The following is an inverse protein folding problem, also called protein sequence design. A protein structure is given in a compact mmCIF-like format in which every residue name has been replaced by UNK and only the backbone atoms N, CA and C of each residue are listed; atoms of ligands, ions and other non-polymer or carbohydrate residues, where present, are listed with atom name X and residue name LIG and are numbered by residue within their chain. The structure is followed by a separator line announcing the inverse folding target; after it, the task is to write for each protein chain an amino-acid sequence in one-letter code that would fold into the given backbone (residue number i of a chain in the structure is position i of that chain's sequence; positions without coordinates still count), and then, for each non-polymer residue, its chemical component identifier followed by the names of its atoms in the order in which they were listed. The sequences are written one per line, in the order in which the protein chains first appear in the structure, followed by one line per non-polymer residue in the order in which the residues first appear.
data_IF_259033681266
#
_entry.id   IF_259033681266
#
_cell.length_a   1.000
_cell.length_b   1.000
_cell.length_c   1.000
_cell.angle_alpha   90.00
_cell.angle_beta   90.00
_cell.angle_gamma   90.00
#
_symmetry.space_group_name_H-M   'P 1'
#
loop_
_entity.id
_entity.type
_entity.pdbx_description
1 polymer ?
#
# COMPACT_ATOMS: atom_id res chain seq x y z
N UNK A 1 -14.75 3.23 43.31
CA UNK A 1 -15.04 4.35 44.26
C UNK A 1 -16.74 3.26 44.19
N UNK A 2 -17.36 2.83 43.24
CA UNK A 2 -18.76 2.50 44.21
C UNK A 2 -18.77 1.15 44.05
N UNK A 3 -17.69 -0.09 44.40
CA UNK A 3 -17.71 -1.33 45.05
C UNK A 3 -17.60 -1.00 46.22
N UNK A 4 -16.51 -0.17 46.78
CA UNK A 4 -16.49 0.58 47.70
C UNK A 4 -17.35 0.58 49.16
N UNK A 5 -18.54 1.47 47.77
CA UNK A 5 -19.82 1.48 48.60
C UNK A 5 -20.97 0.81 48.45
N UNK A 6 -21.01 -0.20 48.32
CA UNK A 6 -21.83 -1.13 48.14
C UNK A 6 -23.03 -1.03 47.46
N UNK A 7 -23.07 -0.24 46.39
CA UNK A 7 -24.11 0.27 45.46
C UNK A 7 -24.08 -0.76 44.36
N UNK A 8 -23.02 -1.31 43.80
CA UNK A 8 -23.01 -2.05 42.62
C UNK A 8 -22.59 -3.23 42.79
N UNK A 9 -23.73 -4.32 42.58
CA UNK A 9 -23.27 -6.07 43.05
C UNK A 9 -21.76 -6.14 42.31
N UNK A 10 -21.26 -7.01 42.76
CA UNK A 10 -19.27 -7.13 42.76
C UNK A 10 -19.73 -8.05 41.16
N UNK A 11 -20.32 -8.55 41.06
CA UNK A 11 -20.76 -9.49 39.23
C UNK A 11 -20.98 -8.56 38.61
N UNK A 12 -21.73 -7.60 38.49
CA UNK A 12 -22.08 -6.62 37.85
C UNK A 12 -20.75 -5.11 37.41
N UNK A 13 -20.20 -5.11 38.40
CA UNK A 13 -19.31 -4.57 38.78
C UNK A 13 -17.75 -5.08 37.39
N UNK A 14 -17.59 -6.64 37.46
CA UNK A 14 -16.56 -7.39 36.79
C UNK A 14 -16.95 -7.23 35.48
N UNK A 15 -18.47 -7.75 35.02
CA UNK A 15 -18.93 -7.61 34.09
C UNK A 15 -18.95 -6.10 33.31
N UNK A 16 -18.72 -5.47 33.98
CA UNK A 16 -18.95 -3.76 33.46
C UNK A 16 -17.29 -3.85 32.76
N UNK A 17 -16.08 -3.90 33.94
CA UNK A 17 -14.86 -4.08 33.88
C UNK A 17 -14.41 -4.73 32.64
N UNK A 18 -14.78 -6.08 32.35
CA UNK A 18 -14.69 -7.09 31.12
C UNK A 18 -15.60 -6.17 29.74
N UNK A 19 -16.42 -6.37 29.92
CA UNK A 19 -17.15 -5.06 28.63
C UNK A 19 -16.09 -3.83 28.25
N UNK A 20 -15.42 -3.19 29.16
CA UNK A 20 -14.67 -2.05 28.77
C UNK A 20 -13.32 -2.23 28.47
N UNK A 21 -12.65 -3.64 29.27
CA UNK A 21 -11.41 -4.09 28.75
C UNK A 21 -11.77 -4.27 27.57
N UNK A 22 -12.76 -5.42 26.92
CA UNK A 22 -12.46 -6.00 25.61
C UNK A 22 -13.25 -4.74 24.60
N UNK A 23 -13.58 -3.88 25.21
CA UNK A 23 -14.29 -2.19 24.41
C UNK A 23 -12.85 -1.14 23.75
N UNK A 24 -12.01 -1.01 24.92
CA UNK A 24 -10.15 -0.83 24.77
C UNK A 24 -9.51 -1.45 23.75
N UNK A 25 -9.32 -2.94 23.85
CA UNK A 25 -8.80 -4.08 23.00
C UNK A 25 -9.15 -3.76 21.48
N UNK A 26 -10.89 -3.66 21.35
CA UNK A 26 -11.29 -3.61 20.18
C UNK A 26 -10.73 -2.05 19.28
N UNK A 27 -10.76 -0.87 20.16
CA UNK A 27 -10.32 0.20 20.00
C UNK A 27 -9.40 0.56 19.65
N UNK A 28 -8.19 -0.04 20.20
CA UNK A 28 -6.72 -0.41 20.08
C UNK A 28 -6.26 -0.86 18.94
N UNK A 29 -7.05 -1.83 18.59
CA UNK A 29 -6.75 -2.89 17.06
C UNK A 29 -7.30 -2.25 15.94
N UNK A 30 -8.46 -1.09 16.33
CA UNK A 30 -8.97 -0.18 14.75
C UNK A 30 -7.75 0.71 14.67
N UNK A 31 -7.32 1.55 15.50
CA UNK A 31 -6.55 2.52 15.79
C UNK A 31 -5.29 1.86 14.91
N UNK A 32 -4.61 1.15 15.67
CA UNK A 32 -3.29 0.48 14.67
C UNK A 32 -3.32 0.15 13.27
N UNK A 33 -5.00 -0.43 13.05
CA UNK A 33 -5.34 -0.66 11.53
C UNK A 33 -5.55 1.01 10.92
N UNK A 34 -5.98 2.02 10.78
CA UNK A 34 -6.32 3.28 10.43
C UNK A 34 -4.91 3.66 9.97
N UNK A 35 -3.78 3.42 11.03
CA UNK A 35 -2.65 3.96 11.53
C UNK A 35 -1.75 2.90 9.97
N UNK A 36 -1.76 2.18 10.03
CA UNK A 36 -1.11 0.93 8.88
C UNK A 36 -1.63 1.67 7.90
N UNK A 37 -2.98 1.86 7.39
CA UNK A 37 -3.64 2.03 6.16
C UNK A 37 -3.40 3.37 5.79
N UNK A 38 -3.05 4.36 6.43
CA UNK A 38 -2.62 5.98 6.71
C UNK A 38 -1.28 6.16 6.26
N UNK A 39 -0.53 5.08 6.82
CA UNK A 39 1.13 5.41 6.35
C UNK A 39 1.09 4.48 5.04
N UNK A 40 0.14 3.67 4.25
CA UNK A 40 0.51 2.77 3.50
C UNK A 40 -0.01 4.00 2.58
N UNK A 41 -0.89 4.80 2.66
CA UNK A 41 -1.16 5.67 1.67
C UNK A 41 -0.25 6.92 1.50
N UNK A 42 0.21 7.76 2.57
CA UNK A 42 1.20 8.77 2.49
C UNK A 42 2.60 8.17 1.67
N UNK A 43 2.69 7.39 2.19
CA UNK A 43 3.97 6.57 1.57
C UNK A 43 3.97 6.18 0.04
N UNK A 44 3.06 6.08 -0.54
CA UNK A 44 2.49 5.96 -2.17
C UNK A 44 2.79 7.35 -2.22
N UNK A 45 2.28 8.48 -2.01
CA UNK A 45 2.33 9.88 -2.50
C UNK A 45 3.73 10.29 -2.59
N UNK A 46 4.27 10.29 -1.31
CA UNK A 46 5.78 10.81 -1.06
C UNK A 46 6.58 10.09 -2.37
N UNK A 47 6.21 9.01 -2.25
CA UNK A 47 7.00 7.98 -3.80
C UNK A 47 6.90 8.48 -5.00
N UNK A 48 5.68 8.79 -5.25
CA UNK A 48 5.29 9.41 -6.50
C UNK A 48 6.06 10.81 -6.67
N UNK A 49 5.98 11.66 -5.97
CA UNK A 49 6.51 12.98 -5.82
C UNK A 49 8.41 12.75 -6.33
N UNK A 50 8.55 11.99 -5.31
CA UNK A 50 10.14 11.83 -5.10
C UNK A 50 10.34 10.82 -7.04
N UNK A 51 9.45 10.16 -7.73
CA UNK A 51 9.64 9.68 -8.72
C UNK A 51 10.12 10.53 -9.79
N UNK A 52 8.83 11.51 -9.66
CA UNK A 52 8.79 12.93 -10.88
C UNK A 52 10.32 13.75 -10.82
N UNK A 53 10.84 13.91 -9.63
CA UNK A 53 11.98 14.48 -8.99
C UNK A 53 12.86 13.91 -9.79
N UNK A 54 12.94 12.68 -9.66
CA UNK A 54 14.30 11.92 -9.66
C UNK A 54 14.44 11.64 -11.57
N UNK A 55 13.15 11.57 -12.45
CA UNK A 55 12.62 11.16 -13.51
C UNK A 55 12.99 12.33 -14.36
N UNK A 56 12.38 13.55 -13.64
CA UNK A 56 12.77 14.92 -14.33
C UNK A 56 14.03 15.17 -14.42
N UNK A 57 15.00 14.78 -13.55
CA UNK A 57 16.64 14.77 -13.81
C UNK A 57 16.97 13.99 -15.29
N UNK A 58 16.26 13.05 -15.49
CA UNK A 58 16.32 12.45 -16.61
C UNK A 58 15.21 12.55 -18.39
N UNK A 59 14.87 13.52 -17.68
CA UNK A 59 13.54 14.03 -18.84
C UNK A 59 14.06 14.32 -20.53
N UNK A 60 15.44 15.50 -20.31
CA UNK A 60 15.98 15.66 -21.40
C UNK A 60 16.87 14.49 -22.01
N UNK A 61 17.09 13.07 -21.36
CA UNK A 61 17.40 12.08 -21.98
C UNK A 61 16.91 11.37 -22.86
N UNK A 62 17.07 11.73 -24.22
CA UNK A 62 16.20 11.17 -25.49
C UNK A 62 16.72 9.67 -26.05
N UNK A 63 17.10 8.85 -24.69
CA UNK A 63 18.03 7.26 -24.80
C UNK A 63 17.75 6.87 -23.66
N UNK A 64 16.68 5.35 -23.88
CA UNK A 64 17.04 4.80 -22.25
C UNK A 64 17.81 4.19 -22.12
N UNK A 65 18.48 4.87 -20.84
CA UNK A 65 19.68 3.90 -20.85
C UNK A 65 19.82 2.82 -19.74
N UNK A 66 20.52 1.38 -20.06
CA UNK A 66 20.45 0.28 -18.79
C UNK A 66 20.04 1.09 -17.39
N UNK A 67 20.79 1.81 -16.93
CA UNK A 67 20.88 2.25 -15.61
C UNK A 67 19.49 3.06 -14.91
N UNK A 68 18.96 3.71 -15.95
CA UNK A 68 17.72 4.23 -15.69
C UNK A 68 16.54 3.25 -15.92
N UNK A 69 16.61 2.58 -16.66
CA UNK A 69 15.69 1.04 -16.81
C UNK A 69 15.86 -0.09 -15.92
N UNK A 70 16.92 -0.12 -15.11
CA UNK A 70 16.88 -0.82 -13.91
C UNK A 70 16.21 -0.08 -12.60
N UNK A 71 16.34 1.24 -12.51
CA UNK A 71 16.03 1.83 -11.63
C UNK A 71 14.75 1.88 -11.46
N UNK A 72 14.08 2.28 -12.94
CA UNK A 72 12.65 2.94 -12.70
C UNK A 72 11.56 1.49 -12.57
N UNK A 73 12.19 0.45 -13.37
CA UNK A 73 11.26 -1.21 -13.79
C UNK A 73 11.41 -1.58 -12.65
N UNK A 74 10.34 -2.50 -12.07
CA UNK A 74 10.30 -4.02 -11.05
C UNK A 74 10.74 -5.05 -11.42
N UNK A 75 9.83 -5.55 -12.76
CA UNK A 75 10.21 -6.29 -13.78
C UNK A 75 9.77 -6.30 -15.05
N UNK A 76 9.95 -6.95 -16.03
CA UNK A 76 9.21 -7.02 -17.57
C UNK A 76 8.99 -8.65 -17.38
N UNK A 77 7.48 -8.52 -17.71
CA UNK A 77 7.17 -9.63 -18.05
C UNK A 77 6.59 -9.98 -19.74
N UNK A 78 7.30 -10.50 -20.22
CA UNK A 78 7.69 -11.14 -21.92
C UNK A 78 6.72 -12.35 -21.69
N UNK A 79 5.26 -11.98 -22.70
CA UNK A 79 4.55 -13.51 -23.10
C UNK A 79 5.42 -13.99 -24.19
N UNK A 80 4.47 -15.08 -24.33
CA UNK A 80 4.81 -15.99 -25.47
C UNK A 80 4.72 -15.34 -26.35
N UNK A 81 5.50 -15.90 -27.91
CA UNK A 81 5.58 -15.35 -28.97
C UNK A 81 4.32 -15.88 -29.58
N UNK A 82 3.23 -14.56 -29.96
CA UNK A 82 1.87 -15.44 -31.13
C UNK A 82 2.27 -15.08 -32.45
N UNK A 83 1.25 -15.84 -33.48
CA UNK A 83 1.89 -15.52 -35.36
C UNK A 83 0.14 -14.76 -34.95
N UNK A 84 0.42 -13.53 -35.22
CA UNK A 84 -0.68 -12.55 -35.99
C UNK A 84 -1.07 -12.51 -36.90
N UNK A 85 -1.48 -12.18 -38.07
CA UNK A 85 -1.41 -12.08 -38.97
C UNK A 85 -0.16 -12.54 -40.07
N UNK A 86 0.65 -13.33 -39.56
CA UNK A 86 2.01 -13.66 -40.29
C UNK A 86 2.66 -13.32 -39.87
N UNK A 87 2.84 -12.11 -38.83
CA UNK A 87 3.51 -11.85 -37.89
C UNK A 87 4.15 -12.34 -36.93
N UNK A 88 4.85 -12.41 -36.12
CA UNK A 88 5.39 -12.82 -34.63
C UNK A 88 5.40 -11.53 -33.66
N UNK A 89 4.04 -11.54 -32.63
CA UNK A 89 3.76 -10.42 -32.42
C UNK A 89 4.23 -11.24 -30.78
N UNK A 90 4.60 -10.48 -29.54
CA UNK A 90 5.06 -10.59 -28.08
C UNK A 90 4.66 -9.53 -27.31
N UNK A 91 4.02 -9.54 -26.51
CA UNK A 91 3.51 -8.56 -25.30
C UNK A 91 4.42 -8.59 -24.72
N UNK A 92 4.70 -7.49 -24.22
CA UNK A 92 5.56 -7.35 -23.45
C UNK A 92 4.92 -6.20 -22.01
N UNK A 93 4.89 -6.78 -20.65
CA UNK A 93 4.28 -5.64 -19.89
C UNK A 93 5.43 -4.74 -18.82
N UNK A 94 5.72 -4.11 -18.90
CA UNK A 94 6.26 -3.17 -17.69
C UNK A 94 5.72 -2.78 -16.62
N UNK A 95 6.60 -3.15 -15.65
CA UNK A 95 6.11 -2.79 -14.20
C UNK A 95 6.95 -1.99 -13.48
N UNK A 96 6.59 -0.75 -13.30
CA UNK A 96 7.12 0.44 -12.80
C UNK A 96 7.45 0.13 -11.44
N UNK A 97 8.50 0.73 -10.36
CA UNK A 97 8.40 0.34 -8.78
C UNK A 97 7.82 1.43 -8.16
N UNK A 98 7.20 2.22 -8.99
CA UNK A 98 6.91 3.52 -8.39
C UNK A 98 5.40 4.18 -8.68
N UNK A 99 4.97 3.48 -10.05
CA UNK A 99 3.55 3.24 -10.19
C UNK A 99 2.50 2.61 -10.27
N UNK A 100 3.02 1.13 -10.06
CA UNK A 100 2.04 0.08 -9.86
C UNK A 100 1.53 -0.69 -11.61
N UNK A 101 0.43 -1.44 -11.95
CA UNK A 101 0.88 -1.36 -13.21
C UNK A 101 -0.05 -0.33 -13.94
N UNK A 102 0.45 0.23 -14.95
CA UNK A 102 -0.22 1.39 -15.72
C UNK A 102 -1.80 0.93 -16.34
N UNK A 103 -2.34 -0.33 -16.14
CA UNK A 103 -3.52 -0.52 -16.47
C UNK A 103 -4.75 -0.28 -15.36
N UNK A 104 -3.96 0.32 -14.24
CA UNK A 104 -4.92 0.89 -13.37
C UNK A 104 -5.37 2.64 -13.48
N UNK A 105 -4.81 3.45 -14.68
CA UNK A 105 -5.33 4.58 -14.60
C UNK A 105 -5.89 4.85 -16.30
N UNK A 106 -7.12 4.91 -15.48
CA UNK A 106 -8.59 5.21 -16.83
C UNK A 106 -8.42 7.03 -16.82
#
# INVERSE_FOLDING_TARGET
EDVSKGLLPEKRFQMLADRYDKEQAELTEKIEQYEREGRAEHDQLDKIQDFIDEVSKYAGITELNYKILHQLIDKILVSRAEKVDGEYVQKIQIFYRFIGPLDAIE
#
